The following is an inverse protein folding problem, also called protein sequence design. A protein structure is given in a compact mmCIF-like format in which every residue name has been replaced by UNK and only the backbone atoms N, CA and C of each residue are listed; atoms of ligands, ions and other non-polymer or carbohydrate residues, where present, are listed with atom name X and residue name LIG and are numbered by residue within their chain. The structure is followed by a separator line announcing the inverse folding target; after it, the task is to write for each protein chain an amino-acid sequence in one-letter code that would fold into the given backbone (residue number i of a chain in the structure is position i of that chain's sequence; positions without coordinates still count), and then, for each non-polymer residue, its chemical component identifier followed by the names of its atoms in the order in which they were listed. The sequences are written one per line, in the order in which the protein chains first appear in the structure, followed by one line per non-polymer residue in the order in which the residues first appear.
data_IF_419086094468
#
_entry.id   IF_419086094468
#
_cell.length_a   1.000
_cell.length_b   1.000
_cell.length_c   1.000
_cell.angle_alpha   90.00
_cell.angle_beta   90.00
_cell.angle_gamma   90.00
#
_symmetry.space_group_name_H-M   'P 1'
#
loop_
_entity.id
_entity.type
_entity.pdbx_description
1 polymer ?
#
# COMPACT_ATOMS: atom_id res chain seq x y z
N UNK A 1 -24.79 -6.82 18.82
CA UNK A 1 -24.23 -5.01 19.03
C UNK A 1 -22.20 -5.41 19.14
N UNK A 2 -21.77 -5.27 17.67
CA UNK A 2 -20.37 -5.43 17.82
C UNK A 2 -19.67 -3.99 18.19
N UNK A 3 -19.04 -4.22 19.38
CA UNK A 3 -18.27 -2.90 19.68
C UNK A 3 -17.57 -2.39 18.43
N UNK A 4 -17.75 -0.97 18.27
CA UNK A 4 -16.50 -0.36 17.53
C UNK A 4 -15.05 -0.58 18.04
N UNK A 5 -14.46 -0.81 17.25
CA UNK A 5 -12.67 -0.82 18.10
C UNK A 5 -12.32 0.50 17.84
N UNK A 6 -11.88 0.95 18.78
CA UNK A 6 -11.92 2.23 19.44
C UNK A 6 -9.84 2.28 18.84
N UNK A 7 -9.23 1.26 18.54
CA UNK A 7 -7.69 1.33 18.33
C UNK A 7 -7.55 0.92 16.88
N UNK A 8 -8.28 1.09 15.80
CA UNK A 8 -7.68 1.70 14.71
C UNK A 8 -7.16 3.13 14.80
N UNK A 9 -5.93 3.34 16.01
CA UNK A 9 -5.49 4.31 15.83
C UNK A 9 -4.31 4.63 14.89
N UNK A 10 -4.35 5.76 13.93
CA UNK A 10 -3.66 5.69 13.58
C UNK A 10 -1.83 5.85 13.68
N UNK A 11 -1.26 4.43 13.58
CA UNK A 11 0.38 4.37 13.67
C UNK A 11 0.99 4.93 12.88
N UNK A 12 0.93 6.29 12.98
CA UNK A 12 2.02 6.94 12.41
C UNK A 12 2.82 6.82 14.02
N UNK A 13 3.97 5.96 13.81
CA UNK A 13 4.99 5.93 14.41
C UNK A 13 5.85 7.66 14.26
N UNK A 14 5.85 8.28 15.40
CA UNK A 14 6.40 10.06 15.67
C UNK A 14 6.98 10.17 14.95
N UNK A 15 6.72 10.36 13.88
CA UNK A 15 7.93 10.81 12.36
C UNK A 15 7.33 12.36 12.20
N UNK A 16 8.12 13.18 12.25
CA UNK A 16 7.38 14.38 12.01
C UNK A 16 7.24 14.59 10.06
N UNK A 17 6.48 14.23 9.86
CA UNK A 17 6.04 14.07 8.26
C UNK A 17 6.78 14.99 7.34
N UNK A 18 6.83 16.50 8.11
CA UNK A 18 7.27 17.65 7.24
C UNK A 18 8.23 17.21 7.31
N UNK A 19 9.38 17.01 7.55
CA UNK A 19 10.85 16.92 7.30
C UNK A 19 11.03 15.55 6.37
N UNK A 20 9.79 14.74 5.80
CA UNK A 20 10.03 13.31 5.20
C UNK A 20 9.64 13.89 3.64
N UNK A 21 10.67 13.39 2.75
CA UNK A 21 10.36 13.56 1.32
C UNK A 21 9.59 11.91 0.73
N UNK A 22 8.60 12.42 -0.08
CA UNK A 22 7.80 11.49 -0.71
C UNK A 22 8.30 10.69 -1.93
N UNK A 23 8.84 9.86 -2.02
CA UNK A 23 9.63 8.97 -2.77
C UNK A 23 8.73 8.17 -3.97
N UNK A 24 7.39 8.29 -3.89
CA UNK A 24 6.37 7.01 -4.63
C UNK A 24 6.42 7.26 -5.67
N UNK A 25 6.82 9.24 -6.27
CA UNK A 25 6.82 9.39 -7.42
C UNK A 25 8.09 8.97 -8.60
N UNK A 26 9.28 8.51 -7.87
CA UNK A 26 10.35 8.07 -8.47
C UNK A 26 10.55 6.42 -8.59
N UNK A 27 9.55 5.69 -8.16
CA UNK A 27 9.67 4.60 -8.53
C UNK A 27 7.97 4.37 -9.53
N UNK A 28 8.67 2.97 -9.87
CA UNK A 28 7.82 2.55 -11.16
C UNK A 28 6.77 1.30 -10.16
N UNK A 29 5.64 1.13 -10.43
CA UNK A 29 4.79 0.21 -9.66
C UNK A 29 4.11 -0.20 -10.28
N UNK A 30 4.10 -1.90 -9.79
CA UNK A 30 3.27 -2.82 -10.61
C UNK A 30 2.05 -3.57 -9.60
N UNK A 31 1.20 -3.63 -10.02
CA UNK A 31 -0.24 -4.64 -9.45
C UNK A 31 0.08 -6.42 -10.10
N UNK A 32 -0.04 -7.21 -9.09
CA UNK A 32 -0.16 -8.70 -9.84
C UNK A 32 -1.04 -8.93 -10.34
N UNK A 33 -2.53 -7.75 -10.02
CA UNK A 33 -3.76 -8.06 -11.15
C UNK A 33 -4.71 -7.39 -10.82
N UNK A 34 -5.75 -6.67 -11.62
CA UNK A 34 -6.86 -5.41 -10.98
C UNK A 34 -8.07 -5.93 -11.88
N UNK A 35 -8.81 -5.47 -11.54
CA UNK A 35 -9.82 -5.13 -12.03
C UNK A 35 -9.80 -4.54 -13.34
N UNK A 36 -10.35 -4.47 -14.57
CA UNK A 36 -10.64 -3.06 -15.63
C UNK A 36 -10.98 -1.71 -14.61
N UNK A 37 -10.95 -0.68 -15.36
CA UNK A 37 -10.71 0.77 -14.47
C UNK A 37 -10.14 0.91 -13.34
N UNK A 38 -9.94 -0.60 -12.30
CA UNK A 38 -9.60 -0.32 -10.84
C UNK A 38 -7.99 -0.66 -10.55
N UNK A 39 -6.76 0.46 -11.26
CA UNK A 39 -5.61 -0.51 -11.77
C UNK A 39 -4.66 0.33 -10.42
N UNK A 40 -3.42 -0.14 -10.98
CA UNK A 40 -2.24 0.96 -10.04
C UNK A 40 -2.04 2.01 -9.92
N UNK A 41 -2.54 2.88 -11.08
CA UNK A 41 -2.50 4.66 -10.59
C UNK A 41 -3.49 4.70 -9.80
N UNK A 42 -4.74 4.01 -9.51
CA UNK A 42 -5.39 4.95 -8.27
C UNK A 42 -5.08 4.39 -6.90
N UNK A 43 -4.00 3.80 -6.95
CA UNK A 43 -2.93 3.86 -5.55
C UNK A 43 -2.37 5.09 -5.17
N UNK A 44 -2.33 5.85 -6.18
CA UNK A 44 -1.77 6.73 -6.45
C UNK A 44 -1.93 8.52 -7.19
N UNK A 45 -3.26 8.16 -6.86
CA UNK A 45 -4.03 9.26 -7.48
C UNK A 45 -4.51 10.77 -6.53
N UNK A 46 -4.02 10.54 -5.37
CA UNK A 46 -4.43 11.28 -4.02
C UNK A 46 -5.80 11.56 -4.25
N UNK A 47 -6.31 10.59 -3.58
CA UNK A 47 -7.78 10.23 -4.22
C UNK A 47 -8.53 9.24 -2.82
N UNK A 48 -9.26 9.32 -2.22
CA UNK A 48 -9.19 8.25 -1.22
C UNK A 48 -10.70 7.59 -1.59
N UNK A 49 -11.51 8.48 -2.24
CA UNK A 49 -12.77 7.48 -3.25
C UNK A 49 -12.42 6.36 -4.58
N UNK A 50 -11.07 6.48 -4.92
CA UNK A 50 -10.46 5.81 -5.45
C UNK A 50 -9.61 4.91 -4.96
N UNK A 51 -9.69 3.31 -5.72
CA UNK A 51 -8.75 2.16 -4.76
C UNK A 51 -8.63 1.11 -6.13
N UNK A 52 -7.51 0.38 -5.68
CA UNK A 52 -6.82 -0.21 -6.81
C UNK A 52 -8.04 -1.96 -6.30
N UNK A 53 -8.21 -2.85 -7.37
CA UNK A 53 -8.67 -3.89 -6.74
C UNK A 53 -8.45 -5.13 -7.63
N UNK A 54 -7.97 -5.88 -7.03
CA UNK A 54 -7.25 -7.31 -7.30
C UNK A 54 -8.39 -8.06 -8.17
N UNK A 55 -7.84 -8.44 -8.97
CA UNK A 55 -8.19 -9.50 -9.47
C UNK A 55 -7.64 -10.71 -10.26
N UNK A 56 -7.42 -11.61 -8.85
CA UNK A 56 -6.75 -12.84 -9.25
C UNK A 56 -6.76 -13.62 -8.19
N UNK A 57 -5.63 -14.78 -7.84
CA UNK A 57 -5.17 -15.52 -6.56
C UNK A 57 -4.42 -15.02 -5.96
N UNK A 58 -4.54 -15.20 -4.20
CA UNK A 58 -3.78 -14.64 -3.94
C UNK A 58 -2.26 -15.40 -3.09
N UNK A 59 -1.11 -14.41 -3.06
CA UNK A 59 -0.93 -13.46 -2.21
C UNK A 59 -1.33 -11.96 -3.68
N UNK A 60 -1.98 -11.06 -3.51
CA UNK A 60 -2.00 -10.03 -4.21
C UNK A 60 -0.81 -9.18 -3.55
N UNK A 61 -0.03 -8.54 -4.95
CA UNK A 61 1.20 -7.80 -4.32
C UNK A 61 1.37 -6.46 -4.62
N UNK A 62 1.85 -5.35 -4.63
CA UNK A 62 2.16 -3.99 -4.88
C UNK A 62 3.71 -4.14 -4.81
N UNK A 63 4.06 -4.19 -6.05
CA UNK A 63 5.76 -3.65 -6.77
C UNK A 63 5.85 -2.49 -6.73
N UNK A 64 7.23 -1.91 -6.24
CA UNK A 64 7.59 -0.54 -6.06
C UNK A 64 8.92 -1.19 -6.23
N UNK A 65 9.35 -0.40 -7.16
CA UNK A 65 10.94 -0.37 -7.93
C UNK A 65 11.37 0.90 -7.94
N UNK A 66 12.48 1.19 -7.50
CA UNK A 66 13.47 2.00 -7.84
C UNK A 66 14.81 2.11 -8.58
N UNK A 67 14.57 2.73 -9.05
CA UNK A 67 15.56 2.58 -10.56
C UNK A 67 17.56 2.95 -9.86
N UNK A 68 17.35 2.95 -8.53
CA UNK A 68 18.63 3.13 -7.62
C UNK A 68 18.08 2.72 -6.27
N UNK A 69 19.19 2.26 -5.64
CA UNK A 69 19.07 1.88 -4.20
C UNK A 69 18.84 3.39 -3.44
N UNK A 70 17.39 2.90 -2.50
CA UNK A 70 16.60 4.24 -1.88
C UNK A 70 16.81 3.84 -0.46
N UNK A 71 16.77 5.12 0.02
CA UNK A 71 16.75 4.86 1.82
C UNK A 71 15.29 5.01 2.04
N UNK A 72 13.92 4.49 2.79
CA UNK A 72 13.00 4.11 2.67
C UNK A 72 12.59 4.51 4.39
N UNK A 73 12.33 5.12 5.10
CA UNK A 73 11.91 5.32 6.39
C UNK A 73 10.35 5.21 7.13
N UNK A 74 9.29 5.05 6.04
CA UNK A 74 7.77 4.80 5.84
C UNK A 74 7.20 4.29 4.98
N UNK A 75 6.15 3.55 5.07
CA UNK A 75 5.30 3.49 3.88
C UNK A 75 4.24 4.09 4.82
N UNK A 76 3.14 4.44 4.25
CA UNK A 76 1.68 4.78 4.33
C UNK A 76 0.93 3.76 3.94
N UNK A 77 -0.20 3.61 4.35
CA UNK A 77 -1.26 2.77 3.58
C UNK A 77 -2.24 3.04 4.09
N UNK A 78 -3.34 3.45 3.10
CA UNK A 78 -4.62 3.79 3.25
C UNK A 78 -5.89 2.63 3.35
N UNK A 79 -6.57 2.21 4.59
CA UNK A 79 -7.34 1.05 4.59
C UNK A 79 -8.50 1.25 5.74
N UNK A 80 -9.41 1.12 4.95
CA UNK A 80 -10.94 0.87 6.16
C UNK A 80 -11.71 0.07 6.12
N UNK A 81 -12.03 -0.25 6.82
CA UNK A 81 -13.29 -1.96 6.74
C UNK A 81 -14.65 -1.38 6.75
N UNK A 82 -14.50 0.24 7.18
CA UNK A 82 -15.98 0.41 7.04
C UNK A 82 -16.51 0.69 5.50
N UNK A 83 -15.58 0.83 4.42
CA UNK A 83 -15.99 1.66 3.17
C UNK A 83 -15.23 -0.18 2.37
N UNK A 84 -14.29 -0.98 2.56
CA UNK A 84 -14.56 -2.02 1.76
C UNK A 84 -14.61 -3.34 2.35
N UNK A 85 -15.48 -3.29 3.41
CA UNK A 85 -15.85 -4.83 4.33
C UNK A 85 -14.76 -6.27 3.99
N UNK A 86 -14.80 -7.19 2.95
CA UNK A 86 -14.19 -8.19 2.89
C UNK A 86 -12.97 -7.73 2.03
N UNK A 87 -12.83 -6.77 1.18
CA UNK A 87 -11.64 -6.19 0.31
C UNK A 87 -10.92 -5.80 1.69
N UNK A 88 -10.78 -5.57 3.00
CA UNK A 88 -9.90 -4.90 3.51
C UNK A 88 -8.77 -5.72 3.97
N UNK A 89 -7.33 -5.47 3.78
CA UNK A 89 -6.48 -6.65 3.86
C UNK A 89 -6.24 -6.83 5.09
N UNK A 90 -6.31 -8.35 5.49
CA UNK A 90 -6.30 -8.76 7.03
C UNK A 90 -5.11 -9.23 7.29
N UNK A 91 -3.95 -9.31 6.47
CA UNK A 91 -2.43 -9.55 6.88
C UNK A 91 -1.84 -9.11 5.50
N UNK A 92 -0.82 -8.55 6.05
CA UNK A 92 0.04 -7.73 4.58
C UNK A 92 1.61 -8.17 5.72
N UNK A 93 2.57 -8.57 4.33
CA UNK A 93 4.01 -8.68 4.78
C UNK A 93 4.46 -7.41 3.62
N UNK A 94 5.38 -7.10 4.46
CA UNK A 94 6.32 -6.45 3.43
C UNK A 94 7.76 -7.02 3.10
N UNK A 95 8.33 -6.85 1.97
CA UNK A 95 9.20 -7.63 1.75
C UNK A 95 10.70 -6.42 0.69
N UNK A 96 11.48 -6.47 1.05
CA UNK A 96 12.71 -5.69 0.64
C UNK A 96 13.48 -6.68 -0.29
N UNK A 97 14.39 -5.99 -1.64
CA UNK A 97 14.96 -6.40 -1.93
C UNK A 97 15.85 -5.87 -3.30
N UNK A 98 17.18 -5.81 -3.90
CA UNK A 98 17.12 -5.30 -5.27
C UNK A 98 16.65 -6.18 -6.67
N UNK A 99 16.05 -7.22 -5.99
CA UNK A 99 14.98 -7.82 -7.30
C UNK A 99 14.12 -8.97 -6.84
N UNK A 100 13.88 -9.65 -7.27
CA UNK A 100 12.80 -10.11 -7.19
C UNK A 100 12.95 -11.20 -6.59
N UNK A 101 14.67 -12.00 -6.96
CA UNK A 101 14.87 -13.18 -6.59
C UNK A 101 15.36 -13.09 -5.04
N UNK A 102 15.72 -11.93 -4.44
CA UNK A 102 16.28 -11.75 -3.21
C UNK A 102 15.66 -11.19 -2.04
N UNK A 103 14.03 -10.87 -2.65
CA UNK A 103 13.12 -9.98 -1.56
C UNK A 103 13.10 -11.34 -0.16
N UNK A 104 13.24 -10.33 1.02
CA UNK A 104 12.90 -11.02 2.10
C UNK A 104 12.27 -10.16 3.04
#
# INVERSE_FOLDING_TARGET
MSAENPEAEEVVAKSNLSEMREMSKKAAWSVSSCKPGNGVHLLRDDNIDTYWQSDGAQPHLVNIQFQRKVKLQLLVLYVDYKHDESYTPNKISIRVGNGFRDLK
#
